data_IF_932733889685
#
_entry.id   IF_932733889685
#
_cell.length_a   1.000
_cell.length_b   1.000
_cell.length_c   1.000
_cell.angle_alpha   90.00
_cell.angle_beta   90.00
_cell.angle_gamma   90.00
#
_symmetry.space_group_name_H-M   'P 1'
#
loop_
_entity.id
_entity.type
_entity.pdbx_description
1 polymer ?
#
# COMPACT_ATOMS: atom_id res chain seq x y z
N UNK A 1 -10.46 -25.66 -25.63
CA UNK A 1 -9.86 -24.20 -25.85
C UNK A 1 -9.05 -23.84 -25.14
N UNK A 2 -7.71 -24.40 -25.86
CA UNK A 2 -6.43 -24.39 -24.96
C UNK A 2 -6.00 -22.99 -24.42
N UNK A 3 -6.03 -22.90 -23.13
CA UNK A 3 -5.07 -22.58 -22.16
C UNK A 3 -3.93 -21.74 -22.53
N UNK A 4 -3.72 -20.90 -23.36
CA UNK A 4 -2.01 -20.25 -23.49
C UNK A 4 -1.64 -19.77 -22.43
N UNK A 5 -0.85 -20.59 -21.63
CA UNK A 5 -0.18 -19.55 -20.42
C UNK A 5 1.10 -18.75 -21.17
N UNK A 6 0.40 -17.32 -21.34
CA UNK A 6 1.27 -16.58 -21.88
C UNK A 6 2.93 -16.16 -20.17
N UNK A 7 3.75 -17.21 -21.08
CA UNK A 7 5.12 -16.70 -20.28
C UNK A 7 5.92 -16.10 -20.73
N UNK A 8 5.84 -15.40 -19.61
CA UNK A 8 6.63 -14.06 -19.33
C UNK A 8 8.06 -14.57 -20.08
N UNK A 9 8.80 -13.47 -21.22
CA UNK A 9 10.23 -14.02 -21.36
C UNK A 9 10.94 -13.36 -19.66
N UNK A 10 11.71 -14.66 -19.84
CA UNK A 10 12.77 -14.46 -18.35
C UNK A 10 13.83 -13.61 -18.00
N UNK A 11 13.44 -12.85 -19.22
CA UNK A 11 14.66 -11.32 -19.49
C UNK A 11 14.00 -10.07 -18.76
N UNK A 12 13.05 -10.30 -18.22
CA UNK A 12 12.09 -8.69 -17.46
C UNK A 12 13.75 -8.28 -16.37
N UNK A 13 14.58 -7.68 -16.26
CA UNK A 13 15.33 -6.81 -14.92
C UNK A 13 14.73 -6.74 -13.94
N UNK A 14 14.92 -8.15 -13.32
CA UNK A 14 14.55 -8.23 -11.79
C UNK A 14 14.53 -7.19 -11.09
N UNK A 15 13.80 -6.57 -11.34
CA UNK A 15 13.44 -5.03 -9.90
C UNK A 15 13.37 -5.90 -8.46
N UNK A 16 13.94 -6.87 -8.31
CA UNK A 16 14.22 -7.96 -7.08
C UNK A 16 15.74 -7.73 -6.72
N UNK A 17 15.72 -6.37 -6.56
CA UNK A 17 16.62 -6.15 -5.09
C UNK A 17 15.17 -5.15 -4.66
N UNK A 18 14.52 -5.92 -3.32
CA UNK A 18 13.35 -5.63 -2.65
C UNK A 18 13.65 -4.39 -2.38
N UNK A 19 12.99 -3.03 -3.19
CA UNK A 19 12.85 -1.76 -2.81
C UNK A 19 12.80 -1.62 -0.91
N UNK A 20 13.57 -1.11 -0.42
CA UNK A 20 13.45 -0.87 1.16
C UNK A 20 12.51 0.10 1.39
N UNK A 21 12.65 1.01 0.60
CA UNK A 21 11.86 2.17 0.51
C UNK A 21 11.28 2.68 -0.60
N UNK A 22 10.17 3.05 -0.81
CA UNK A 22 9.24 3.63 -2.32
C UNK A 22 9.09 5.20 -1.33
N UNK A 23 9.52 5.90 -1.15
CA UNK A 23 9.13 7.60 -1.18
C UNK A 23 9.12 8.51 -2.12
N UNK A 24 10.49 8.57 -3.17
CA UNK A 24 11.09 9.29 -3.85
C UNK A 24 11.04 8.50 -5.42
N UNK A 25 10.90 9.27 -6.22
CA UNK A 25 11.55 8.71 -7.93
C UNK A 25 12.84 8.28 -7.58
N UNK A 26 14.04 8.62 -6.80
CA UNK A 26 15.24 8.24 -6.55
C UNK A 26 15.20 7.54 -5.82
N UNK A 27 14.67 6.24 -5.05
CA UNK A 27 14.37 5.37 -4.23
C UNK A 27 14.40 4.12 -5.56
N UNK A 28 14.04 4.25 -6.67
CA UNK A 28 13.90 2.97 -7.95
C UNK A 28 15.46 3.44 -8.81
N UNK A 29 15.61 1.94 -8.70
CA UNK A 29 16.89 1.49 -9.65
C UNK A 29 16.88 2.04 -10.76
N UNK A 30 15.59 1.71 -11.77
CA UNK A 30 15.43 1.52 -12.90
C UNK A 30 14.76 1.96 -13.01
N UNK A 31 14.14 3.31 -13.35
CA UNK A 31 12.88 4.11 -13.59
C UNK A 31 11.96 3.76 -15.07
N UNK A 32 12.92 3.24 -16.20
CA UNK A 32 12.26 3.05 -17.33
C UNK A 32 11.87 1.45 -17.09
N UNK A 33 12.47 0.64 -16.14
CA UNK A 33 11.88 -0.76 -16.15
C UNK A 33 10.43 -0.70 -15.32
N UNK A 34 10.67 0.06 -14.31
CA UNK A 34 9.45 0.61 -13.44
C UNK A 34 8.32 1.08 -14.44
N UNK A 35 8.62 2.15 -15.41
CA UNK A 35 7.74 2.83 -16.24
C UNK A 35 7.04 1.57 -17.21
N UNK A 36 7.90 0.41 -17.76
CA UNK A 36 7.64 -1.09 -18.58
C UNK A 36 6.38 -1.77 -17.93
N UNK A 37 7.13 -2.13 -16.78
CA UNK A 37 6.27 -2.59 -15.90
C UNK A 37 5.09 -2.23 -15.54
N UNK A 38 4.91 -0.38 -15.43
CA UNK A 38 3.44 -0.67 -15.32
C UNK A 38 2.57 -0.53 -16.44
N UNK A 39 2.84 -0.45 -18.00
CA UNK A 39 2.47 -0.46 -18.91
C UNK A 39 2.07 -1.46 -19.33
N UNK A 40 3.19 -2.65 -18.98
CA UNK A 40 2.55 -4.38 -19.16
C UNK A 40 1.32 -4.46 -18.00
N UNK A 41 1.03 -4.22 -17.04
CA UNK A 41 -0.45 -4.10 -16.09
C UNK A 41 -1.28 -3.42 -16.72
N UNK A 42 -1.04 -2.20 -17.43
CA UNK A 42 -1.98 -1.30 -18.23
C UNK A 42 -3.33 -2.60 -19.00
N UNK A 43 -2.13 -3.13 -19.91
CA UNK A 43 -2.64 -4.40 -20.71
C UNK A 43 -2.97 -5.56 -20.22
N UNK A 44 -2.42 -5.99 -19.02
CA UNK A 44 -2.76 -7.04 -18.33
C UNK A 44 -2.82 -6.95 -17.02
N UNK A 45 -4.06 -6.63 -16.51
CA UNK A 45 -3.80 -6.18 -14.76
C UNK A 45 -4.30 -7.24 -14.06
N UNK A 46 -4.45 -8.65 -14.39
CA UNK A 46 -4.33 -9.60 -13.75
C UNK A 46 -3.43 -11.19 -13.79
N UNK A 47 -2.24 -10.63 -14.50
CA UNK A 47 -1.17 -11.32 -15.15
C UNK A 47 -0.38 -11.69 -13.93
N UNK A 48 -0.08 -11.20 -12.74
CA UNK A 48 0.28 -11.60 -11.76
C UNK A 48 -0.94 -12.27 -10.65
N UNK A 49 -2.27 -12.24 -10.81
CA UNK A 49 -3.32 -12.25 -9.89
C UNK A 49 -2.78 -13.74 -8.75
N UNK A 50 -1.82 -14.40 -8.78
CA UNK A 50 -1.46 -15.13 -7.61
C UNK A 50 -0.48 -14.94 -6.65
N UNK A 51 0.37 -13.75 -7.00
CA UNK A 51 1.44 -13.18 -5.84
C UNK A 51 0.50 -13.10 -4.79
N UNK A 52 -0.48 -12.39 -4.63
CA UNK A 52 -1.29 -11.98 -3.11
C UNK A 52 -2.45 -13.11 -2.66
N UNK A 53 -2.23 -13.76 -3.53
CA UNK A 53 -3.72 -14.89 -2.66
C UNK A 53 -3.17 -15.66 -1.14
N UNK A 54 -4.04 -15.41 -0.16
CA UNK A 54 -4.03 -15.14 0.86
C UNK A 54 -3.34 -14.41 1.59
N UNK A 55 -2.88 -13.36 0.86
CA UNK A 55 -2.06 -11.85 1.58
C UNK A 55 -3.36 -10.66 2.04
N UNK A 56 -3.21 -9.89 2.97
CA UNK A 56 -4.43 -8.80 3.34
C UNK A 56 -3.25 -7.43 3.35
N UNK A 57 -3.80 -6.75 2.79
CA UNK A 57 -3.19 -5.16 2.40
C UNK A 57 -4.25 -4.36 3.15
N UNK A 58 -3.81 -3.55 4.10
CA UNK A 58 -4.54 -2.79 4.98
C UNK A 58 -4.09 -1.32 4.63
N UNK A 59 -5.62 -0.71 4.30
CA UNK A 59 -5.39 1.06 3.14
C UNK A 59 -6.01 1.76 4.63
N UNK A 60 -4.77 2.17 5.09
CA UNK A 60 -5.06 3.77 6.38
C UNK A 60 -5.19 4.67 5.59
N UNK A 61 -6.06 5.25 5.90
CA UNK A 61 -6.38 6.98 5.33
C UNK A 61 -6.33 8.00 6.63
N UNK A 62 -5.74 8.60 6.37
CA UNK A 62 -5.58 9.30 7.69
C UNK A 62 -6.09 11.26 7.47
N UNK A 63 -6.80 10.93 5.79
CA UNK A 63 -6.96 12.14 5.36
C UNK A 63 -7.82 11.68 4.07
N UNK A 64 -8.60 11.92 3.68
CA UNK A 64 -9.68 11.58 2.59
C UNK A 64 -8.82 11.76 1.02
N UNK A 65 -8.50 10.77 0.40
CA UNK A 65 -7.81 10.58 -0.77
C UNK A 65 -9.07 9.16 -2.22
N UNK A 66 -9.79 9.95 -2.88
CA UNK A 66 -10.70 8.80 -3.37
C UNK A 66 -9.59 8.32 -4.53
N UNK A 67 -9.04 9.14 -5.24
CA UNK A 67 -8.07 8.36 -5.79
C UNK A 67 -7.17 7.70 -5.62
N UNK A 68 -6.22 8.00 -4.51
CA UNK A 68 -5.33 6.71 -3.92
C UNK A 68 -6.19 5.61 -3.60
N UNK A 69 -7.42 5.83 -2.93
CA UNK A 69 -7.90 4.57 -2.52
C UNK A 69 -8.77 3.34 -3.19
N UNK A 70 -9.03 4.11 -4.51
CA UNK A 70 -9.39 3.43 -5.69
C UNK A 70 -8.47 2.67 -6.43
N UNK A 71 -7.24 3.17 -6.75
CA UNK A 71 -6.35 3.00 -7.39
C UNK A 71 -5.49 1.54 -6.86
N UNK A 72 -5.25 2.18 -5.23
CA UNK A 72 -4.78 0.71 -4.27
C UNK A 72 -5.51 -0.45 -4.27
N UNK A 73 -6.58 0.19 -3.57
CA UNK A 73 -7.75 -1.28 -3.84
C UNK A 73 -7.73 -2.13 -4.97
N UNK A 74 -8.28 -1.34 -6.16
CA UNK A 74 -8.11 -2.30 -7.34
C UNK A 74 -6.82 -2.98 -7.79
N UNK A 75 -5.38 -2.32 -7.28
CA UNK A 75 -4.62 -2.80 -7.90
C UNK A 75 -4.06 -4.42 -6.74
N UNK A 76 -4.51 -4.23 -5.48
CA UNK A 76 -4.65 -5.06 -4.58
C UNK A 76 -5.08 -6.34 -4.78
N UNK A 77 -6.69 -6.11 -5.38
CA UNK A 77 -7.37 -6.96 -5.88
C UNK A 77 -7.08 -7.76 -7.24
N UNK A 78 -6.29 -7.24 -8.28
CA UNK A 78 -5.80 -7.42 -9.99
C UNK A 78 -4.76 -8.52 -9.16
N UNK A 79 -3.33 -8.53 -8.01
CA UNK A 79 -2.66 -9.02 -7.03
C UNK A 79 -3.67 -10.66 -6.84
N UNK A 80 -5.12 -10.03 -6.58
CA UNK A 80 -5.43 -11.73 -5.51
C UNK A 80 -5.34 -11.36 -4.06
N UNK A 81 -4.33 -9.93 -3.67
CA UNK A 81 -4.90 -9.76 -2.14
C UNK A 81 -6.12 -9.43 -1.70
N UNK A 82 -6.55 -9.75 -0.60
CA UNK A 82 -7.85 -8.93 0.26
C UNK A 82 -7.51 -7.94 0.48
N UNK A 83 -7.98 -6.50 0.28
CA UNK A 83 -7.73 -5.44 0.39
C UNK A 83 -9.24 -4.55 1.25
N UNK A 84 -8.43 -4.38 3.07
CA UNK A 84 -9.36 -3.38 4.14
C UNK A 84 -8.88 -2.23 3.84
N UNK A 85 -10.39 -1.49 3.75
CA UNK A 85 -9.54 -0.33 3.58
C UNK A 85 -11.14 0.77 4.76
N UNK A 86 -10.17 1.41 5.54
CA UNK A 86 -10.84 2.41 6.49
C UNK A 86 -10.04 3.59 6.73
N UNK A 87 -10.79 4.54 7.10
CA UNK A 87 -10.52 6.12 7.52
C UNK A 87 -10.42 5.91 9.08
N UNK A 88 -9.29 6.32 9.05
CA UNK A 88 -8.99 6.38 10.47
C UNK A 88 -9.92 7.04 11.95
N UNK A 89 -10.26 8.21 10.96
CA UNK A 89 -11.07 9.40 12.32
C UNK A 89 -12.68 9.48 11.76
N UNK A 90 -12.87 8.13 10.97
CA UNK A 90 -14.07 8.60 10.37
C UNK A 90 -14.75 7.09 10.21
N UNK A 91 -14.22 6.06 10.71
CA UNK A 91 -14.62 4.61 10.47
C UNK A 91 -14.07 3.63 11.47
N UNK A 92 -13.31 4.29 12.46
CA UNK A 92 -12.68 4.09 13.65
C UNK A 92 -12.84 5.37 15.05
N UNK A 93 -11.71 5.01 16.29
CA UNK A 93 -11.25 5.91 17.12
C UNK A 93 -10.49 7.10 16.49
N UNK A 94 -10.47 7.78 17.03
CA UNK A 94 -9.31 9.26 16.71
C UNK A 94 -8.09 8.79 17.29
N UNK A 95 -6.66 8.94 16.69
CA UNK A 95 -5.58 8.39 17.26
C UNK A 95 -5.18 9.95 17.23
N UNK A 96 -4.06 9.48 18.70
CA UNK A 96 -2.95 10.71 19.23
C UNK A 96 -1.61 10.24 18.22
N UNK A 97 -0.62 11.28 18.17
CA UNK A 97 0.05 11.39 17.16
C UNK A 97 1.26 12.06 17.98
N UNK A 98 0.82 13.37 19.12
CA UNK A 98 1.65 13.85 19.86
C UNK A 98 2.69 13.10 20.91
N UNK A 99 3.61 12.83 21.21
CA UNK A 99 4.59 12.06 22.27
C UNK A 99 4.35 12.97 23.33
N UNK A 100 4.13 11.88 24.55
CA UNK A 100 3.61 12.54 26.14
C UNK A 100 2.52 13.25 25.83
N UNK A 101 1.59 13.07 24.83
CA UNK A 101 -0.20 13.34 25.27
C UNK A 101 -0.74 13.12 26.39
N UNK A 102 -0.73 13.58 26.92
CA UNK A 102 -2.04 13.15 27.75
C UNK A 102 -3.57 12.78 27.15
N UNK A 103 -3.95 11.83 27.57
CA UNK A 103 -5.11 11.23 26.56
C UNK A 103 -6.46 11.36 27.16
N UNK A 104 -6.44 13.01 27.19
CA UNK A 104 -8.18 13.31 27.97
C UNK A 104 -8.88 13.71 27.19
N UNK A 105 -8.70 14.10 26.04
CA UNK A 105 -9.58 14.76 24.26
C UNK A 105 -10.27 13.67 24.25
N UNK A 106 -10.56 14.06 22.83
CA UNK A 106 -11.11 13.20 21.49
C UNK A 106 -10.57 11.77 21.31
N UNK A 107 -9.20 11.83 21.55
CA UNK A 107 -8.33 10.70 21.13
C UNK A 107 -8.44 9.50 22.13
N UNK A 108 -8.65 8.44 21.45
CA UNK A 108 -9.04 7.15 22.39
C UNK A 108 -7.57 6.45 22.58
N UNK A 109 -6.65 6.36 21.54
CA UNK A 109 -5.32 5.07 21.43
C UNK A 109 -4.22 5.91 20.95
N UNK A 110 -3.33 5.68 21.29
CA UNK A 110 -1.57 6.62 20.85
C UNK A 110 -1.30 5.74 19.59
N UNK A 111 -0.94 6.30 18.44
CA UNK A 111 -0.18 5.86 17.02
C UNK A 111 0.59 4.25 17.51
N UNK A 112 1.41 4.50 18.55
CA UNK A 112 2.63 3.66 18.77
C UNK A 112 2.11 2.55 19.24
N UNK A 113 1.15 2.74 20.24
CA UNK A 113 0.09 1.49 20.39
C UNK A 113 -0.59 0.75 19.51
N UNK A 114 -1.37 1.16 18.43
CA UNK A 114 -1.92 1.08 17.39
C UNK A 114 -1.57 0.32 16.01
N UNK A 115 -0.78 0.98 16.16
CA UNK A 115 0.42 0.55 14.93
C UNK A 115 0.54 -1.22 15.01
N UNK A 116 1.47 -1.53 16.05
CA UNK A 116 1.83 -3.12 16.08
C UNK A 116 0.74 -3.86 15.87
N UNK A 117 -0.33 -3.59 16.11
CA UNK A 117 -1.68 -4.30 17.03
C UNK A 117 -2.05 -4.82 15.42
N UNK A 118 -2.38 -3.28 14.51
CA UNK A 118 -2.70 -3.27 13.14
C UNK A 118 -1.86 -3.87 12.31
N UNK A 119 -0.38 -4.04 13.15
CA UNK A 119 0.58 -4.69 11.58
C UNK A 119 0.27 -6.20 12.01
N UNK A 120 -0.48 -6.81 13.03
CA UNK A 120 -0.86 -8.28 12.95
C UNK A 120 -1.67 -9.19 12.32
N UNK A 121 -2.75 -7.85 11.33
CA UNK A 121 -4.20 -7.95 10.66
C UNK A 121 -3.38 -8.46 9.45
N UNK A 122 -2.71 -7.77 9.05
CA UNK A 122 -2.01 -7.49 7.52
C UNK A 122 -0.77 -7.48 7.06
N UNK A 123 -0.66 -8.37 5.93
CA UNK A 123 0.86 -8.75 5.09
C UNK A 123 1.42 -7.42 5.30
N UNK A 124 0.79 -6.20 4.52
CA UNK A 124 1.56 -5.30 3.98
C UNK A 124 -0.15 -4.10 4.50
N UNK A 125 0.64 -3.12 5.05
CA UNK A 125 -0.44 -2.29 4.89
C UNK A 125 -0.03 -0.36 4.61
N UNK A 126 -0.32 0.70 4.51
CA UNK A 126 -0.41 1.36 3.29
C UNK A 126 -0.95 2.70 4.08
N UNK A 127 -0.36 3.34 5.12
CA UNK A 127 -0.78 4.26 5.42
C UNK A 127 -0.83 6.21 4.49
N UNK A 128 -2.01 6.45 4.05
CA UNK A 128 -1.79 7.70 3.38
C UNK A 128 -1.98 8.91 4.69
N UNK A 129 -0.98 9.65 4.60
CA UNK A 129 -1.11 11.02 5.22
C UNK A 129 -0.66 12.01 4.22
N UNK A 130 -1.42 13.21 3.78
CA UNK A 130 -1.33 14.30 3.24
C UNK A 130 -1.24 15.24 4.57
N UNK A 131 0.13 15.89 4.46
CA UNK A 131 0.21 17.41 5.13
C UNK A 131 0.29 18.21 4.21
N UNK A 132 -0.51 19.29 5.10
CA UNK A 132 -1.08 20.50 4.52
C UNK A 132 -0.13 21.37 3.83
N UNK A 133 1.16 21.40 4.69
CA UNK A 133 1.79 22.30 3.84
C UNK A 133 3.37 21.64 2.95
N UNK A 134 3.35 20.22 2.85
CA UNK A 134 4.09 19.18 2.58
C UNK A 134 3.89 18.38 1.39
N UNK A 135 4.32 17.77 0.44
CA UNK A 135 3.94 16.26 -0.49
C UNK A 135 3.51 15.24 0.44
N UNK A 136 2.27 15.14 0.11
CA UNK A 136 1.50 13.91 0.52
C UNK A 136 2.60 12.87 0.33
N UNK A 137 2.32 11.92 1.64
CA UNK A 137 3.50 10.81 2.03
C UNK A 137 2.40 9.80 1.81
N UNK A 138 3.37 8.55 1.07
CA UNK A 138 2.54 7.28 1.17
C UNK A 138 3.48 6.60 2.11
N UNK A 139 3.43 5.69 2.96
CA UNK A 139 4.03 5.25 3.87
C UNK A 139 3.65 3.47 3.69
N UNK A 140 4.35 2.46 3.37
CA UNK A 140 4.53 1.26 3.09
C UNK A 140 4.95 0.61 4.14
N UNK A 141 4.41 -0.23 5.10
CA UNK A 141 5.01 -1.00 6.19
C UNK A 141 4.42 -2.50 5.61
N UNK A 142 5.98 -3.19 5.34
CA UNK A 142 5.87 -4.93 5.52
C UNK A 142 6.04 -5.45 6.81
N UNK A 143 5.50 -6.57 6.84
CA UNK A 143 5.56 -7.64 8.37
C UNK A 143 6.98 -8.59 7.78
#
# INVERSE_FOLDING_TARGET
MENTRVTLPDDSPSVAGGLSSFVSATDVPDINALVKKALFYKTNPLADKSLGVNKRIGLLFLNPSLRTRLSTQVAAQNLGMEAIVFNVDKEGWALEFEEGAIMNGTTVEHVKDAAPILGNYFDIYVCVLFHPFKTGKMIIVRK
#
